data_IF_580053435388
#
_entry.id   IF_580053435388
#
_cell.length_a   1.000
_cell.length_b   1.000
_cell.length_c   1.000
_cell.angle_alpha   90.00
_cell.angle_beta   90.00
_cell.angle_gamma   90.00
#
_symmetry.space_group_name_H-M   'P 1'
#
loop_
_entity.id
_entity.type
_entity.pdbx_description
1 polymer ?
#
# COMPACT_ATOMS: atom_id res chain seq x y z
N UNK A 1 19.90 21.42 8.45
CA UNK A 1 20.35 20.27 7.19
C UNK A 1 19.49 20.71 6.42
N UNK A 2 20.29 20.67 5.28
CA UNK A 2 19.18 20.69 3.81
C UNK A 2 19.46 19.90 3.01
N UNK A 3 18.23 19.56 2.48
CA UNK A 3 18.01 17.74 1.46
C UNK A 3 19.71 17.60 0.68
N UNK A 4 20.04 18.92 0.21
CA UNK A 4 21.59 18.78 -0.43
C UNK A 4 22.63 18.16 0.58
N UNK A 5 23.18 18.88 1.91
CA UNK A 5 23.66 18.08 2.60
C UNK A 5 23.18 16.60 3.13
N UNK A 6 22.20 16.10 3.29
CA UNK A 6 21.74 14.63 3.47
C UNK A 6 21.54 13.83 2.21
N UNK A 7 22.28 14.17 1.10
CA UNK A 7 22.02 13.81 -0.08
C UNK A 7 23.66 12.87 -0.01
N UNK A 8 24.21 14.26 0.26
CA UNK A 8 26.13 13.99 0.33
C UNK A 8 25.86 12.68 1.07
N UNK A 9 25.72 13.03 2.26
CA UNK A 9 25.58 11.66 3.49
C UNK A 9 25.37 10.50 2.93
N UNK A 10 24.81 10.42 2.59
CA UNK A 10 23.88 9.21 1.88
C UNK A 10 24.53 8.39 1.17
N UNK A 11 25.48 9.49 0.53
CA UNK A 11 26.21 8.90 -1.13
C UNK A 11 28.01 8.29 -0.13
N UNK A 12 27.83 8.60 0.70
CA UNK A 12 29.04 8.36 1.51
C UNK A 12 29.15 6.85 2.20
N UNK A 13 27.51 6.51 2.18
CA UNK A 13 27.10 4.77 3.11
C UNK A 13 27.57 4.13 2.03
N UNK A 14 28.02 2.42 2.60
CA UNK A 14 27.96 1.06 1.58
C UNK A 14 26.57 1.31 0.69
N UNK A 15 27.06 0.67 0.03
CA UNK A 15 25.72 -0.07 -0.63
C UNK A 15 25.15 -0.96 0.01
N UNK A 16 24.67 -1.46 1.14
CA UNK A 16 23.95 -1.89 1.69
C UNK A 16 23.10 -1.17 2.29
N UNK A 17 23.89 -0.06 3.23
CA UNK A 17 23.52 0.79 4.00
C UNK A 17 22.65 2.14 3.29
N UNK A 18 22.93 2.46 2.71
CA UNK A 18 22.24 2.84 1.42
C UNK A 18 20.47 2.56 1.07
N UNK A 19 20.62 1.04 0.47
CA UNK A 19 19.64 0.32 0.76
C UNK A 19 18.78 0.41 1.85
N UNK A 20 19.62 0.00 3.04
CA UNK A 20 18.52 0.06 4.27
C UNK A 20 18.18 1.29 4.60
N UNK A 21 18.62 2.61 3.93
CA UNK A 21 18.02 3.69 4.21
C UNK A 21 17.04 4.01 3.46
N UNK A 22 16.84 3.74 1.85
CA UNK A 22 15.96 3.94 1.22
C UNK A 22 14.91 3.03 1.93
N UNK A 23 14.51 1.78 2.25
CA UNK A 23 13.69 1.22 3.22
C UNK A 23 13.20 1.64 3.70
N UNK A 24 13.97 2.11 4.88
CA UNK A 24 13.79 3.00 6.45
C UNK A 24 12.84 4.33 5.92
N UNK A 25 13.66 4.92 4.60
CA UNK A 25 12.15 6.34 4.25
C UNK A 25 10.95 5.78 3.53
N UNK A 26 11.43 4.79 2.87
CA UNK A 26 9.82 3.85 2.20
C UNK A 26 8.95 3.39 2.94
N UNK A 27 9.16 2.80 3.82
CA UNK A 27 8.19 2.85 5.47
C UNK A 27 8.04 4.13 6.11
N UNK A 28 8.50 5.17 6.32
CA UNK A 28 8.27 6.41 6.79
C UNK A 28 7.41 7.14 5.89
N UNK A 29 6.96 6.65 4.81
CA UNK A 29 5.88 7.01 3.38
C UNK A 29 4.32 6.48 3.91
N UNK A 30 5.43 5.09 3.52
CA UNK A 30 4.09 4.06 3.32
C UNK A 30 3.64 3.61 4.65
N UNK A 31 2.94 4.53 5.26
CA UNK A 31 1.98 4.56 6.55
C UNK A 31 0.76 4.49 6.14
N UNK A 32 -0.01 3.23 6.31
CA UNK A 32 -1.70 3.11 5.95
C UNK A 32 -2.14 4.57 6.51
N UNK A 33 -3.44 5.12 6.33
CA UNK A 33 -3.58 6.26 6.61
C UNK A 33 -5.07 5.52 7.64
N UNK A 34 -5.11 5.88 8.82
CA UNK A 34 -6.19 4.74 9.36
C UNK A 34 -7.82 5.38 8.94
N UNK A 35 -7.65 6.78 8.58
CA UNK A 35 -9.15 6.71 7.78
C UNK A 35 -9.81 5.97 6.60
N UNK A 36 -8.77 6.01 6.14
CA UNK A 36 -8.33 5.47 5.04
C UNK A 36 -8.78 3.79 4.93
N UNK A 37 -8.35 3.27 5.95
CA UNK A 37 -8.05 1.57 6.43
C UNK A 37 -9.76 1.36 6.64
N UNK A 38 -9.93 2.95 7.81
CA UNK A 38 -11.58 2.00 8.61
C UNK A 38 -12.66 2.36 7.04
N UNK A 39 -12.31 3.20 6.40
CA UNK A 39 -13.58 3.43 4.94
C UNK A 39 -13.48 2.31 4.49
N UNK A 40 -12.37 1.71 3.79
CA UNK A 40 -12.32 0.43 3.34
C UNK A 40 -12.64 -1.06 3.85
N UNK A 41 -12.58 -1.00 5.47
CA UNK A 41 -13.09 -2.04 6.18
C UNK A 41 -14.95 -1.65 5.96
N UNK A 42 -15.43 -0.88 5.86
CA UNK A 42 -16.78 -0.29 5.74
C UNK A 42 -17.40 -0.75 4.69
N UNK A 43 -16.47 -0.36 3.96
CA UNK A 43 -16.72 -0.83 2.50
C UNK A 43 -16.49 -2.44 2.32
N UNK A 44 -15.69 -3.01 3.11
CA UNK A 44 -15.11 -4.62 2.11
C UNK A 44 -16.47 -5.43 3.07
N UNK A 45 -17.47 -5.46 4.23
CA UNK A 45 -17.81 -5.40 4.96
C UNK A 45 -19.71 -5.60 4.41
N UNK A 46 -20.48 -3.91 3.52
CA UNK A 46 -21.12 -3.77 3.20
C UNK A 46 -21.34 -4.52 1.97
N UNK A 47 -20.01 -4.98 0.91
CA UNK A 47 -20.13 -5.74 -0.52
C UNK A 47 -20.14 -7.40 0.44
N UNK A 48 -19.40 -7.92 1.31
CA UNK A 48 -19.85 -8.97 1.90
C UNK A 48 -21.21 -9.23 2.34
N UNK A 49 -21.76 -8.40 2.79
CA UNK A 49 -23.01 -8.48 3.35
C UNK A 49 -24.17 -8.41 2.17
N UNK A 50 -23.93 -7.79 1.48
CA UNK A 50 -24.89 -7.87 -0.21
C UNK A 50 -24.32 -8.72 -1.06
N UNK A 51 -23.41 -9.51 -1.13
CA UNK A 51 -22.85 -11.08 -1.59
C UNK A 51 -23.66 -11.86 -1.23
N UNK A 52 -23.95 -11.90 0.47
CA UNK A 52 -24.76 -13.07 1.37
C UNK A 52 -26.10 -12.86 0.85
N UNK A 53 -26.50 -11.51 0.53
CA UNK A 53 -27.92 -11.43 0.71
C UNK A 53 -28.61 -11.17 -0.87
N UNK A 54 -28.18 -12.12 -1.81
CA UNK A 54 -27.71 -11.53 -3.11
C UNK A 54 -28.30 -10.98 -4.15
N UNK A 55 -27.98 -9.45 -3.35
CA UNK A 55 -28.11 -8.61 -4.18
C UNK A 55 -26.82 -7.61 -5.18
N UNK A 56 -25.67 -8.42 -5.16
CA UNK A 56 -24.09 -8.49 -5.66
C UNK A 56 -24.32 -8.88 -6.57
N UNK A 57 -24.31 -8.02 -7.93
CA UNK A 57 -23.22 -8.89 -9.42
C UNK A 57 -22.51 -10.01 -8.98
N UNK A 58 -21.95 -11.28 -9.65
CA UNK A 58 -20.93 -11.77 -9.15
C UNK A 58 -20.54 -12.03 -11.03
N UNK A 59 -19.12 -12.01 -11.11
CA UNK A 59 -18.77 -12.56 -12.30
C UNK A 59 -17.81 -13.88 -11.76
N UNK A 60 -17.14 -14.88 -12.99
CA UNK A 60 -16.76 -16.14 -11.99
C UNK A 60 -15.22 -15.72 -11.76
N UNK A 61 -14.85 -16.54 -11.37
CA UNK A 61 -12.78 -16.35 -10.95
C UNK A 61 -12.29 -16.27 -12.58
N UNK A 62 -12.35 -17.12 -13.60
CA UNK A 62 -12.00 -16.93 -14.89
C UNK A 62 -12.22 -15.68 -15.57
N UNK A 63 -13.12 -15.12 -15.12
CA UNK A 63 -13.69 -13.65 -16.02
C UNK A 63 -13.47 -12.54 -15.25
N UNK A 64 -13.12 -12.67 -13.76
CA UNK A 64 -12.54 -11.53 -12.97
C UNK A 64 -10.41 -11.43 -13.24
N UNK A 65 -9.81 -12.82 -13.29
CA UNK A 65 -8.87 -12.96 -13.72
C UNK A 65 -8.11 -12.74 -15.66
N UNK A 66 -8.99 -12.40 -16.16
CA UNK A 66 -9.21 -12.76 -17.61
C UNK A 66 -7.60 -11.59 -17.88
N UNK A 67 -7.78 -10.94 -17.61
CA UNK A 67 -6.83 -9.93 -18.00
C UNK A 67 -5.25 -9.46 -17.31
N UNK A 68 -5.14 -10.44 -16.21
CA UNK A 68 -3.88 -10.62 -15.39
C UNK A 68 -2.98 -11.69 -15.86
#
# INVERSE_FOLDING_TARGET
MSTAEIIERALHLTASERYALIELLHQSLDKPDPAVDRVWQEEALRRLQAYDEGRLECVSMEEAFKDL
#
